data_IF_155241017834
#
_entry.id   IF_155241017834
#
_cell.length_a   1.000
_cell.length_b   1.000
_cell.length_c   1.000
_cell.angle_alpha   90.00
_cell.angle_beta   90.00
_cell.angle_gamma   90.00
#
_symmetry.space_group_name_H-M   'P 1'
#
loop_
_entity.id
_entity.type
_entity.pdbx_description
1 polymer ?
#
# COMPACT_ATOMS: atom_id res chain seq x y z
N UNK A 1 8.50 16.11 -2.14
CA UNK A 1 7.18 15.79 -2.86
C UNK A 1 5.47 15.15 -2.50
N UNK A 2 4.81 15.39 -1.92
CA UNK A 2 3.57 15.15 -1.00
C UNK A 2 2.73 14.48 -2.06
N UNK A 3 2.65 13.27 -2.16
CA UNK A 3 1.16 12.59 -2.72
C UNK A 3 0.10 11.98 -1.90
N UNK A 4 -1.01 11.91 -2.04
CA UNK A 4 -2.13 11.96 -1.09
C UNK A 4 -2.48 10.15 -1.95
N UNK A 5 -2.38 9.37 -1.27
CA UNK A 5 -2.77 8.05 -1.41
C UNK A 5 -4.35 7.82 -0.81
N UNK A 6 -5.38 7.35 -1.60
CA UNK A 6 -6.78 8.18 -1.19
C UNK A 6 -7.14 6.07 -0.45
N UNK A 7 -8.32 6.36 -0.41
CA UNK A 7 -9.16 5.29 0.41
C UNK A 7 -10.12 5.21 -0.91
N UNK A 8 -10.64 3.48 -1.19
CA UNK A 8 -11.69 3.49 -1.88
C UNK A 8 -12.20 2.62 -0.88
N UNK A 9 -13.40 2.45 -1.54
CA UNK A 9 -15.14 1.75 -1.10
C UNK A 9 -15.47 1.11 -2.17
N UNK A 10 -15.39 -0.49 -1.80
CA UNK A 10 -16.16 -0.93 -2.98
C UNK A 10 -17.52 -1.02 -2.54
N UNK A 11 -18.35 -0.67 -3.94
CA UNK A 11 -19.81 -0.46 -3.56
C UNK A 11 -20.59 -1.96 -3.62
N UNK A 12 -19.90 -2.45 -4.35
CA UNK A 12 -19.98 -4.29 -4.89
C UNK A 12 -19.03 -4.89 -5.07
N UNK A 13 -18.96 -6.37 -5.16
CA UNK A 13 -17.89 -7.23 -5.57
C UNK A 13 -18.31 -8.81 -5.89
N UNK A 14 -18.36 -8.76 -7.02
CA UNK A 14 -18.76 -10.08 -7.34
C UNK A 14 -17.78 -10.96 -7.83
N UNK A 15 -17.64 -12.53 -7.36
CA UNK A 15 -16.94 -13.03 -7.67
C UNK A 15 -17.39 -14.21 -9.10
N UNK A 16 -16.98 -14.00 -10.51
CA UNK A 16 -17.86 -14.47 -11.44
C UNK A 16 -16.97 -16.00 -11.60
N UNK A 17 -15.84 -16.41 -11.11
CA UNK A 17 -15.50 -18.03 -12.01
C UNK A 17 -13.98 -17.64 -11.39
N UNK A 18 -13.55 -19.29 -11.66
CA UNK A 18 -12.23 -19.24 -11.20
C UNK A 18 -11.22 -19.37 -12.51
N UNK A 19 -10.30 -18.85 -12.61
CA UNK A 19 -8.91 -19.11 -14.13
C UNK A 19 -8.07 -20.69 -13.12
N UNK A 20 -7.46 -21.15 -14.27
CA UNK A 20 -7.08 -22.60 -14.32
C UNK A 20 -5.77 -21.83 -13.15
N UNK A 21 -5.43 -20.81 -13.10
CA UNK A 21 -3.83 -19.94 -12.49
C UNK A 21 -4.36 -19.94 -11.38
N UNK A 22 -5.46 -20.16 -10.92
CA UNK A 22 -5.88 -19.83 -9.64
C UNK A 22 -6.49 -18.61 -8.97
N UNK A 23 -6.39 -17.42 -9.94
CA UNK A 23 -7.15 -16.41 -9.85
C UNK A 23 -8.72 -16.42 -10.15
N UNK A 24 -8.87 -15.52 -9.85
CA UNK A 24 -10.71 -15.63 -10.20
C UNK A 24 -10.84 -13.99 -11.07
N UNK A 25 -12.09 -14.50 -11.63
CA UNK A 25 -12.96 -13.38 -12.32
C UNK A 25 -13.46 -12.46 -11.70
N UNK A 26 -13.11 -11.12 -11.47
CA UNK A 26 -13.91 -10.62 -10.67
C UNK A 26 -14.66 -9.18 -11.19
N UNK A 27 -15.84 -8.88 -10.64
CA UNK A 27 -17.01 -7.90 -10.91
C UNK A 27 -16.77 -6.77 -9.75
N UNK A 28 -16.48 -5.71 -10.27
CA UNK A 28 -16.66 -4.73 -8.91
C UNK A 28 -16.41 -3.50 -9.10
N UNK A 29 -17.51 -2.90 -8.35
CA UNK A 29 -17.54 -0.65 -8.94
C UNK A 29 -16.96 -0.25 -7.01
N UNK A 30 -16.02 0.48 -7.35
CA UNK A 30 -15.64 1.27 -6.67
C UNK A 30 -15.31 2.46 -6.51
N UNK A 31 -15.25 3.14 -5.62
CA UNK A 31 -15.44 4.89 -6.02
C UNK A 31 -14.31 5.31 -4.69
N UNK A 32 -13.54 5.93 -4.94
CA UNK A 32 -12.42 6.61 -3.93
C UNK A 32 -12.84 7.98 -3.47
N UNK A 33 -12.55 8.02 -2.16
CA UNK A 33 -12.75 8.77 -1.24
C UNK A 33 -12.22 9.86 -1.12
N UNK A 34 -12.11 11.03 -0.12
CA UNK A 34 -11.37 12.24 0.37
C UNK A 34 -10.45 11.74 1.58
N UNK A 35 -10.68 10.70 2.05
CA UNK A 35 -9.59 10.64 2.80
C UNK A 35 -8.63 9.36 2.37
N UNK A 36 -7.36 10.09 2.95
CA UNK A 36 -6.01 9.50 1.94
C UNK A 36 -4.88 9.86 3.22
N UNK A 37 -4.03 8.73 2.65
CA UNK A 37 -2.64 9.40 3.61
C UNK A 37 -1.72 9.78 2.93
N UNK A 38 -1.21 10.44 3.17
CA UNK A 38 -0.05 11.18 2.51
C UNK A 38 1.34 10.91 2.65
N UNK A 39 2.09 10.53 1.59
CA UNK A 39 3.36 9.88 1.69
C UNK A 39 3.99 10.74 0.95
N UNK A 40 5.34 11.52 1.66
CA UNK A 40 6.27 12.58 1.32
C UNK A 40 7.41 11.58 0.58
N UNK A 41 7.99 11.86 -0.73
CA UNK A 41 9.11 11.31 -1.24
C UNK A 41 10.18 12.63 -1.86
N UNK A 42 11.31 12.42 -0.93
CA UNK A 42 12.32 13.16 -1.96
C UNK A 42 13.34 12.47 -2.12
N UNK A 43 14.39 12.72 -3.14
CA UNK A 43 15.49 11.61 -3.57
C UNK A 43 16.53 12.48 -3.08
N UNK A 44 17.26 11.42 -2.45
CA UNK A 44 18.94 11.57 -2.08
C UNK A 44 20.16 11.24 -2.73
N UNK A 45 20.80 12.24 -2.34
CA UNK A 45 22.28 11.47 -3.23
C UNK A 45 22.91 10.23 -2.45
N UNK A 46 22.47 9.75 -1.49
CA UNK A 46 22.99 8.86 -0.90
C UNK A 46 22.45 7.46 -1.46
N UNK A 47 22.76 6.49 -1.83
CA UNK A 47 22.10 5.00 -2.05
C UNK A 47 20.83 4.45 -0.73
N UNK A 48 20.82 5.05 -0.23
CA UNK A 48 19.83 4.31 0.76
C UNK A 48 18.89 4.36 0.64
N UNK A 49 17.75 3.65 1.01
CA UNK A 49 16.58 4.24 1.59
C UNK A 49 15.89 4.57 3.01
N UNK A 50 15.54 5.70 3.00
CA UNK A 50 15.44 6.08 4.58
C UNK A 50 13.64 6.02 4.56
N UNK A 51 13.24 5.80 5.60
CA UNK A 51 11.32 5.24 5.88
C UNK A 51 11.58 5.90 7.48
N UNK A 52 10.64 7.41 7.55
CA UNK A 52 10.17 7.78 8.95
C UNK A 52 8.44 7.78 8.76
N UNK A 53 8.03 8.36 9.84
CA UNK A 53 6.91 8.74 10.07
C UNK A 53 5.80 7.43 10.09
N UNK A 54 4.57 7.09 10.06
CA UNK A 54 3.76 6.14 10.81
C UNK A 54 4.62 4.91 9.90
N UNK A 55 4.47 3.73 10.75
CA UNK A 55 4.37 2.72 10.55
C UNK A 55 6.20 2.56 10.15
N UNK A 56 7.07 3.07 10.48
CA UNK A 56 8.48 2.76 10.04
C UNK A 56 9.20 1.96 10.91
N UNK A 57 8.44 1.61 12.39
CA UNK A 57 9.25 0.70 13.00
C UNK A 57 8.75 -0.42 12.40
N UNK A 58 8.10 -0.73 11.15
CA UNK A 58 8.32 -2.05 10.41
C UNK A 58 9.49 -2.70 9.65
N UNK A 59 10.38 -1.49 9.30
CA UNK A 59 11.35 -1.77 8.40
C UNK A 59 11.04 -2.72 7.52
N UNK A 60 11.90 -3.53 7.48
CA UNK A 60 11.67 -4.60 6.18
C UNK A 60 10.25 -5.39 5.54
N UNK A 61 9.39 -4.97 6.40
CA UNK A 61 7.77 -5.67 6.52
C UNK A 61 7.68 -4.10 6.07
N UNK A 62 7.49 -3.00 5.98
CA UNK A 62 6.93 -1.77 5.21
C UNK A 62 7.02 -2.22 3.92
N UNK A 63 5.34 -2.08 3.39
CA UNK A 63 5.18 -1.97 1.98
C UNK A 63 5.71 -0.93 0.83
N UNK A 64 6.19 0.79 1.77
CA UNK A 64 6.69 1.52 1.14
C UNK A 64 8.04 1.57 0.97
N UNK A 65 8.73 0.85 2.01
CA UNK A 65 9.92 0.87 1.97
C UNK A 65 10.37 -0.60 0.85
N UNK A 66 9.62 -1.37 0.96
CA UNK A 66 9.96 -2.65 0.02
C UNK A 66 9.66 -2.10 -1.67
N UNK A 67 8.64 -1.19 -1.35
CA UNK A 67 8.40 -0.80 -2.97
C UNK A 67 9.36 -0.26 -3.37
N UNK A 68 9.81 0.63 -2.91
CA UNK A 68 11.08 1.52 -2.98
C UNK A 68 12.19 0.70 -3.45
N UNK A 69 12.60 -0.49 -2.63
CA UNK A 69 13.32 -0.88 -2.49
C UNK A 69 13.30 -1.51 -4.21
N UNK A 70 12.59 -2.47 -4.39
CA UNK A 70 12.17 -3.33 -5.54
C UNK A 70 12.29 -2.35 -7.37
N UNK A 71 11.95 -1.15 -6.92
CA UNK A 71 12.06 -0.05 -7.91
C UNK A 71 13.73 0.16 -7.80
N UNK A 72 14.10 0.30 -6.87
CA UNK A 72 15.94 0.59 -7.14
C UNK A 72 16.32 -0.40 -7.75
N UNK A 73 15.90 -1.50 -7.39
CA UNK A 73 16.78 -3.00 -7.79
C UNK A 73 16.56 -3.05 -9.47
N UNK A 74 15.15 -2.64 -9.76
CA UNK A 74 15.03 -2.80 -11.19
C UNK A 74 15.54 -2.09 -12.07
N UNK A 75 15.15 -0.79 -11.92
CA UNK A 75 16.04 0.41 -12.48
C UNK A 75 17.41 0.78 -12.32
N UNK A 76 18.21 -0.10 -11.78
CA UNK A 76 19.34 0.28 -11.77
C UNK A 76 19.88 1.46 -10.99
N UNK A 77 19.15 2.23 -10.17
CA UNK A 77 19.55 3.48 -10.00
C UNK A 77 20.47 3.26 -8.98
N UNK A 78 21.24 4.62 -8.32
CA UNK A 78 22.41 4.32 -7.66
C UNK A 78 21.44 5.06 -6.45
N UNK A 79 20.65 6.34 -7.12
CA UNK A 79 20.19 6.80 -5.71
C UNK A 79 19.30 6.60 -5.02
N UNK A 80 19.49 7.24 -3.53
CA UNK A 80 18.27 7.15 -2.62
C UNK A 80 16.76 7.78 -2.65
N UNK A 81 16.53 7.44 -1.60
CA UNK A 81 15.03 8.07 -1.82
C UNK A 81 14.91 8.50 0.30
N UNK A 82 14.40 9.24 0.51
CA UNK A 82 13.86 9.51 1.93
C UNK A 82 11.89 9.66 1.94
N UNK A 83 11.08 8.81 2.45
CA UNK A 83 10.10 8.36 2.55
C UNK A 83 9.29 8.48 3.66
N UNK A 84 8.52 9.26 3.99
CA UNK A 84 7.56 9.77 5.22
C UNK A 84 6.22 9.46 4.49
N UNK A 85 5.83 8.73 5.64
CA UNK A 85 3.68 8.58 5.76
C UNK A 85 4.01 9.23 6.60
N UNK A 86 2.74 9.86 6.45
CA UNK A 86 1.48 10.42 7.62
C UNK A 86 0.18 9.52 7.45
N UNK A 87 -0.26 8.67 8.45
CA UNK A 87 -1.33 7.95 8.14
C UNK A 87 -2.19 8.68 8.42
N UNK A 88 -4.07 8.88 8.07
CA UNK A 88 -5.29 9.28 8.08
C UNK A 88 -6.14 7.83 8.20
N UNK A 89 -5.64 6.94 7.09
CA UNK A 89 -6.53 5.20 7.47
C UNK A 89 -6.14 4.52 7.80
N UNK A 90 -6.66 4.69 9.25
CA UNK A 90 -6.51 3.41 10.22
C UNK A 90 -7.12 2.55 10.05
N UNK A 91 -6.93 1.18 10.30
CA UNK A 91 -7.78 -0.02 10.73
C UNK A 91 -7.94 -0.36 12.20
N UNK A 92 -9.11 -0.81 12.52
CA UNK A 92 -8.82 -0.90 14.16
C UNK A 92 -8.71 -2.51 14.02
N UNK A 93 -7.67 -2.83 14.99
CA UNK A 93 -6.48 -3.72 15.38
C UNK A 93 -7.97 -5.04 15.87
N UNK A 94 -9.23 -4.64 16.18
CA UNK A 94 -10.49 -5.47 16.27
C UNK A 94 -10.98 -6.06 14.95
N UNK A 95 -11.06 -4.75 14.12
CA UNK A 95 -11.62 -5.35 12.80
C UNK A 95 -11.13 -6.02 12.28
N UNK A 96 -9.90 -6.12 12.28
CA UNK A 96 -8.65 -7.09 11.93
C UNK A 96 -8.72 -8.25 12.22
N UNK A 97 -8.98 -8.49 13.16
CA UNK A 97 -9.18 -10.02 14.64
C UNK A 97 -10.45 -10.66 14.06
N UNK A 98 -11.37 -9.43 13.69
CA UNK A 98 -12.61 -10.67 13.53
C UNK A 98 -12.92 -10.22 12.22
N UNK A 99 -12.18 -9.90 11.21
CA UNK A 99 -13.03 -9.86 9.87
C UNK A 99 -11.44 -9.87 9.01
N UNK A 100 -9.88 -10.35 9.94
CA UNK A 100 -9.46 -10.37 9.31
C UNK A 100 -9.02 -11.01 7.88
N UNK A 101 -9.63 -12.09 7.33
CA UNK A 101 -9.57 -12.78 6.02
C UNK A 101 -10.11 -11.80 4.83
N UNK A 102 -11.51 -11.37 5.22
CA UNK A 102 -11.91 -10.58 4.53
C UNK A 102 -11.13 -9.14 3.97
N UNK A 103 -10.86 -8.58 5.32
CA UNK A 103 -10.52 -6.96 5.22
C UNK A 103 -8.97 -7.39 4.70
N UNK A 104 -7.75 -8.56 4.97
CA UNK A 104 -6.40 -8.50 4.03
C UNK A 104 -7.09 -9.19 2.59
N UNK A 105 -8.21 -10.15 2.43
CA UNK A 105 -8.55 -10.27 0.93
C UNK A 105 -8.73 -8.45 -0.16
N UNK A 106 -9.38 -7.62 0.99
CA UNK A 106 -9.70 -6.70 0.43
C UNK A 106 -8.62 -5.71 0.16
N UNK A 107 -7.78 -5.43 0.96
CA UNK A 107 -6.69 -4.50 0.95
C UNK A 107 -5.28 -5.14 0.26
N UNK A 108 -5.21 -6.36 0.34
CA UNK A 108 -3.88 -6.83 -0.45
C UNK A 108 -3.97 -7.32 -1.62
N UNK A 109 -5.27 -7.35 -2.43
CA UNK A 109 -5.44 -7.26 -4.07
C UNK A 109 -5.27 -6.17 -4.55
#
# INVERSE_FOLDING_TARGET
MIFQSPAKINLYLHIKGKYQNNFHEIDSLFVRIDLHDDLDISCTQDPYIERFGDLSHLRKNDLCYRAAIALKEKSGCNLGCRLTLKKRIWLKKEYLLNNAKHVFDYFEK
#
